data_IF_411977014985
#
_entry.id   IF_411977014985
#
_cell.length_a   1.000
_cell.length_b   1.000
_cell.length_c   1.000
_cell.angle_alpha   90.00
_cell.angle_beta   90.00
_cell.angle_gamma   90.00
#
_symmetry.space_group_name_H-M   'P 1'
#
loop_
_entity.id
_entity.type
_entity.pdbx_description
1 polymer ?
#
# COMPACT_ATOMS: atom_id res chain seq x y z
N UNK A 1 6.73 11.20 19.09
CA UNK A 1 6.87 12.07 17.71
C UNK A 1 5.92 11.13 16.95
N UNK A 2 5.72 11.85 16.14
CA UNK A 2 4.76 11.73 14.76
C UNK A 2 4.23 10.92 14.66
N UNK A 3 2.68 10.48 14.90
CA UNK A 3 1.58 10.20 14.34
C UNK A 3 1.58 10.20 12.69
N UNK A 4 1.87 9.59 12.14
CA UNK A 4 2.17 9.65 10.39
C UNK A 4 0.57 9.10 10.04
N UNK A 5 -0.57 10.26 9.89
CA UNK A 5 -1.86 9.99 9.37
C UNK A 5 -1.54 8.90 8.00
N UNK A 6 -1.55 7.87 7.93
CA UNK A 6 -1.68 7.04 6.81
C UNK A 6 -3.22 6.75 6.02
N UNK A 7 -3.06 7.23 4.70
CA UNK A 7 -4.25 6.32 4.34
C UNK A 7 -3.84 5.59 3.87
N UNK A 8 -5.36 4.29 3.68
CA UNK A 8 -5.33 3.11 3.49
C UNK A 8 -5.15 3.17 1.61
N UNK A 9 -4.84 3.30 0.95
CA UNK A 9 -4.21 3.71 -0.57
C UNK A 9 -5.15 2.17 -1.35
N UNK A 10 -4.47 1.18 -0.81
CA UNK A 10 -4.69 -0.30 -1.43
C UNK A 10 -5.50 -1.09 -0.99
N UNK A 11 -6.52 -0.69 0.59
CA UNK A 11 -7.59 -1.66 0.77
C UNK A 11 -6.45 -2.47 1.89
N UNK A 12 -5.82 -2.32 2.25
CA UNK A 12 -4.41 -2.90 3.29
C UNK A 12 -4.49 -2.07 4.76
N UNK A 13 -4.75 -2.73 5.57
CA UNK A 13 -4.45 -1.81 6.86
C UNK A 13 -3.13 -1.64 7.17
N UNK A 14 -3.07 -0.59 7.96
CA UNK A 14 -1.21 0.81 8.50
C UNK A 14 -0.53 -0.64 8.68
N UNK A 15 -1.66 -1.77 9.74
CA UNK A 15 -0.63 -2.62 10.71
C UNK A 15 0.39 -4.09 9.59
N UNK A 16 -0.74 -4.02 8.42
CA UNK A 16 0.14 -4.67 7.30
C UNK A 16 0.73 -4.51 6.75
N UNK A 17 1.31 -2.95 6.36
CA UNK A 17 2.05 -2.08 5.03
C UNK A 17 3.27 -2.21 6.38
N UNK A 18 3.10 -1.91 7.77
CA UNK A 18 4.54 -1.67 8.24
C UNK A 18 4.97 -2.85 8.49
N UNK A 19 4.25 -4.06 8.39
CA UNK A 19 4.74 -5.19 9.07
C UNK A 19 5.72 -5.82 7.52
N UNK A 20 5.36 -5.18 6.24
CA UNK A 20 6.02 -5.42 5.17
C UNK A 20 7.17 -4.22 5.20
N UNK A 21 6.91 -3.09 5.53
CA UNK A 21 8.04 -2.10 5.32
C UNK A 21 9.63 -2.77 6.38
N UNK A 22 8.90 -3.02 7.79
CA UNK A 22 9.29 -4.03 8.79
C UNK A 22 10.23 -5.38 8.58
N UNK A 23 9.91 -5.92 7.37
CA UNK A 23 10.69 -7.15 6.68
C UNK A 23 10.13 -8.21 7.57
N UNK A 24 9.01 -8.29 8.89
CA UNK A 24 8.18 -9.03 9.31
C UNK A 24 7.22 -10.00 8.77
N UNK A 25 6.73 -9.51 7.68
CA UNK A 25 5.57 -10.25 6.50
C UNK A 25 6.17 -10.10 4.88
N UNK A 26 6.02 -10.78 4.13
CA UNK A 26 6.19 -10.50 2.97
C UNK A 26 4.58 -10.17 2.20
N UNK A 27 4.31 -9.43 1.10
CA UNK A 27 3.30 -9.11 0.29
C UNK A 27 2.76 -10.43 -0.22
N UNK A 28 1.49 -11.00 -0.30
CA UNK A 28 1.27 -12.11 -1.35
C UNK A 28 1.37 -11.83 -2.44
N UNK A 29 1.31 -13.13 -3.35
CA UNK A 29 1.30 -13.21 -5.04
C UNK A 29 0.34 -11.78 -5.21
N UNK A 30 -0.87 -11.87 -5.01
CA UNK A 30 -1.77 -11.03 -5.74
C UNK A 30 -1.18 -9.52 -4.99
N UNK A 31 -1.03 -9.50 -4.20
CA UNK A 31 -0.70 -8.13 -3.43
C UNK A 31 0.67 -7.33 -3.88
N UNK A 32 1.64 -8.51 -4.42
CA UNK A 32 2.99 -8.21 -5.27
C UNK A 32 2.49 -7.63 -6.81
N UNK A 33 1.53 -8.28 -7.24
CA UNK A 33 1.27 -7.67 -8.35
C UNK A 33 0.79 -6.53 -8.88
N UNK A 34 -0.17 -6.26 -7.48
CA UNK A 34 -0.48 -4.66 -7.68
C UNK A 34 -0.10 -3.80 -7.01
N UNK A 35 0.90 -3.49 -6.50
CA UNK A 35 2.31 -3.19 -5.74
C UNK A 35 3.45 -2.66 -7.48
N UNK A 36 3.28 -3.91 -7.80
CA UNK A 36 3.78 -3.91 -9.34
C UNK A 36 3.11 -3.26 -10.31
N UNK A 37 2.03 -2.90 -10.20
CA UNK A 37 1.11 -2.24 -11.37
C UNK A 37 1.04 -0.69 -10.75
N UNK A 38 0.84 -0.86 -9.75
CA UNK A 38 0.76 1.06 -9.09
C UNK A 38 2.37 1.73 -8.98
N UNK A 39 3.35 0.52 -9.17
CA UNK A 39 4.56 1.11 -9.33
C UNK A 39 4.59 1.50 -11.02
N UNK A 40 4.03 1.08 -11.93
CA UNK A 40 4.34 1.15 -13.28
C UNK A 40 3.24 2.07 -14.04
N UNK A 41 1.93 2.06 -13.18
CA UNK A 41 1.14 3.05 -13.32
C UNK A 41 0.51 3.89 -11.90
N UNK A 42 1.23 4.98 -11.56
CA UNK A 42 0.99 5.78 -10.41
C UNK A 42 -0.35 6.46 -10.79
N UNK A 43 -0.96 7.08 -11.61
CA UNK A 43 -1.67 7.33 -12.24
C UNK A 43 -3.17 6.86 -11.95
N UNK A 44 -3.51 5.18 -11.46
CA UNK A 44 -4.48 4.19 -10.96
C UNK A 44 -4.59 4.57 -9.38
N UNK A 45 -3.83 5.03 -8.67
CA UNK A 45 -3.85 5.20 -7.28
C UNK A 45 -4.19 6.56 -7.17
N UNK A 46 -4.49 7.84 -7.98
CA UNK A 46 -5.52 8.94 -8.14
C UNK A 46 -7.09 8.38 -8.37
N UNK A 47 -7.32 7.65 -9.12
CA UNK A 47 -8.47 7.29 -9.42
C UNK A 47 -8.96 6.66 -7.77
N UNK A 48 -8.16 6.15 -7.35
CA UNK A 48 -8.92 5.39 -6.55
C UNK A 48 -8.65 6.13 -4.96
N UNK A 49 -7.87 7.19 -4.55
CA UNK A 49 -7.82 8.13 -3.60
C UNK A 49 -8.70 9.47 -3.72
N UNK A 50 -9.54 9.11 -4.76
CA UNK A 50 -10.60 10.55 -4.71
C UNK A 50 -11.97 9.94 -4.28
N UNK A 51 -12.02 10.36 -3.04
CA UNK A 51 -13.44 10.70 -2.20
C UNK A 51 -14.94 9.99 -2.76
#
# INVERSE_FOLDING_TARGET
>A
MSSVRRQSLLGISVRTLHDWEQGRRTPSGPAKTLLAIAMAHPEILRDIAAP
#
